data_IF_428900119375
#
_entry.id   IF_428900119375
#
_cell.length_a   1.000
_cell.length_b   1.000
_cell.length_c   1.000
_cell.angle_alpha   90.00
_cell.angle_beta   90.00
_cell.angle_gamma   90.00
#
_symmetry.space_group_name_H-M   'P 1'
#
loop_
_entity.id
_entity.type
_entity.pdbx_description
1 polymer ?
#
# COMPACT_ATOMS: atom_id res chain seq x y z
N UNK A 1 -25.23 3.58 0.17
CA UNK A 1 -24.00 4.32 1.07
C UNK A 1 -22.66 3.28 1.13
N UNK A 2 -21.62 4.13 0.71
CA UNK A 2 -20.61 3.89 0.78
C UNK A 2 -20.01 3.17 2.40
N UNK A 3 -19.83 2.67 2.92
CA UNK A 3 -19.58 1.77 4.20
C UNK A 3 -18.31 1.64 4.62
N UNK A 4 -17.49 2.53 4.11
CA UNK A 4 -15.66 2.46 3.59
C UNK A 4 -15.37 3.85 4.80
N UNK A 5 -13.83 3.14 5.34
CA UNK A 5 -13.42 4.49 6.47
C UNK A 5 -12.57 5.66 5.92
N UNK A 6 -12.03 5.32 4.66
CA UNK A 6 -11.69 6.04 3.83
C UNK A 6 -12.67 6.09 2.90
N UNK A 7 -12.74 7.05 2.55
CA UNK A 7 -14.45 7.13 0.95
C UNK A 7 -13.76 7.97 0.01
N UNK A 8 -12.94 8.70 0.34
CA UNK A 8 -12.14 9.84 -0.73
C UNK A 8 -11.23 10.99 -0.13
N UNK A 9 -10.41 11.71 -0.88
CA UNK A 9 -9.65 12.59 -0.66
C UNK A 9 -9.81 13.64 -1.29
N UNK A 10 -9.20 15.05 -0.98
CA UNK A 10 -9.69 16.45 -2.13
C UNK A 10 -7.83 17.21 -1.58
N UNK A 11 -7.12 17.06 -2.43
CA UNK A 11 -6.06 18.12 -2.47
C UNK A 11 -6.09 19.85 -2.12
N UNK A 12 -5.70 20.85 -1.61
CA UNK A 12 -5.75 21.90 -2.10
C UNK A 12 -4.23 22.53 -2.58
N UNK A 13 -4.45 22.62 -3.66
CA UNK A 13 -3.08 22.91 -4.32
C UNK A 13 -2.30 24.39 -4.10
N UNK A 14 -3.04 24.98 -3.49
CA UNK A 14 -2.31 26.70 -2.56
C UNK A 14 -1.60 25.83 -1.62
N UNK A 15 -1.87 24.83 -1.16
CA UNK A 15 -0.81 24.62 -0.08
C UNK A 15 0.15 23.96 0.09
N UNK A 16 0.17 23.39 -1.33
CA UNK A 16 1.52 23.22 -2.04
C UNK A 16 2.92 23.80 -2.44
N UNK A 17 3.64 23.98 -2.00
CA UNK A 17 4.77 25.38 -2.65
C UNK A 17 4.79 24.75 -4.06
N UNK A 18 5.15 26.29 -4.92
CA UNK A 18 4.55 25.88 -6.04
C UNK A 18 6.29 24.59 -6.70
N UNK A 19 7.28 24.95 -6.18
CA UNK A 19 9.19 24.15 -6.35
C UNK A 19 8.80 22.96 -5.56
N UNK A 20 7.82 22.57 -5.06
CA UNK A 20 7.45 20.62 -4.41
C UNK A 20 7.88 20.04 -5.73
N UNK A 21 8.37 18.95 -5.38
CA UNK A 21 8.50 17.70 -6.33
C UNK A 21 7.39 17.25 -6.19
N UNK A 22 6.17 16.98 -5.60
CA UNK A 22 5.10 16.72 -5.89
C UNK A 22 4.54 17.10 -6.61
N UNK A 23 4.39 18.38 -7.81
CA UNK A 23 4.11 19.17 -8.41
C UNK A 23 4.66 18.53 -10.02
N UNK A 24 5.53 17.78 -9.56
CA UNK A 24 6.29 17.63 -10.68
C UNK A 24 5.94 15.97 -11.26
N UNK A 25 5.29 15.39 -10.40
CA UNK A 25 4.88 14.01 -10.40
C UNK A 25 3.30 14.20 -11.43
N UNK A 26 3.25 13.89 -12.79
CA UNK A 26 2.16 14.26 -13.26
C UNK A 26 0.95 13.34 -12.93
N UNK A 27 0.74 12.20 -12.54
CA UNK A 27 -0.49 11.28 -12.01
C UNK A 27 -0.49 11.75 -10.65
N UNK A 28 -0.15 13.06 -9.77
CA UNK A 28 -0.45 13.56 -8.75
C UNK A 28 -0.72 14.73 -8.88
N UNK A 29 -0.38 15.50 -9.71
CA UNK A 29 -0.70 16.92 -9.96
C UNK A 29 -1.52 17.12 -10.58
N UNK A 30 -2.03 16.29 -11.53
CA UNK A 30 -3.51 16.23 -11.77
C UNK A 30 -5.22 15.75 -10.78
N UNK A 31 -4.56 15.38 -9.57
CA UNK A 31 -5.63 15.00 -8.69
C UNK A 31 -6.33 16.46 -7.60
N UNK A 32 -7.37 16.66 -8.07
CA UNK A 32 -7.93 17.32 -7.28
C UNK A 32 -8.84 16.41 -6.16
N UNK A 33 -9.74 15.64 -6.28
CA UNK A 33 -10.60 14.99 -6.06
C UNK A 33 -10.33 13.64 -6.26
N UNK A 34 -10.28 12.25 -5.15
CA UNK A 34 -10.04 10.99 -5.39
C UNK A 34 -11.37 9.82 -4.54
N UNK A 35 -12.00 9.42 -5.18
CA UNK A 35 -12.89 8.81 -4.68
C UNK A 35 -12.74 7.44 -4.38
N UNK A 36 -12.73 6.60 -3.41
CA UNK A 36 -12.56 4.94 -3.33
C UNK A 36 -14.45 4.35 -3.26
N UNK A 37 -14.19 3.30 -3.83
CA UNK A 37 -15.47 2.64 -4.04
C UNK A 37 -15.61 1.23 -3.64
N UNK A 38 -14.59 0.94 -3.57
CA UNK A 38 -14.14 -0.68 -3.01
C UNK A 38 -13.75 -1.13 -1.58
N UNK A 39 -13.63 -2.01 -0.62
CA UNK A 39 -12.92 -2.08 0.26
C UNK A 39 -11.35 -2.43 0.18
N UNK A 40 -11.57 -3.19 -1.09
CA UNK A 40 -9.86 -3.20 -1.28
C UNK A 40 -9.49 -2.13 -2.61
N UNK A 41 -8.48 -1.20 -2.20
CA UNK A 41 -7.76 -0.45 -3.79
C UNK A 41 -6.23 -1.03 -3.99
N UNK A 42 -6.12 -1.12 -4.98
CA UNK A 42 -4.93 -1.10 -5.36
C UNK A 42 -4.02 0.03 -6.52
N UNK A 43 -2.85 0.73 -5.56
CA UNK A 43 -2.54 1.21 -7.05
C UNK A 43 -1.04 0.44 -7.53
N UNK A 44 -1.23 0.52 -9.31
CA UNK A 44 0.10 0.29 -10.36
C UNK A 44 -0.09 1.04 -10.84
N UNK A 45 1.69 0.61 -11.83
CA UNK A 45 2.00 1.32 -12.46
C UNK A 45 3.88 1.71 -12.21
N UNK A 46 4.35 2.22 -12.81
CA UNK A 46 6.18 2.13 -12.76
C UNK A 46 6.62 2.93 -11.76
N UNK A 47 7.67 2.44 -11.88
CA UNK A 47 8.14 2.77 -10.71
C UNK A 47 8.92 4.55 -10.79
N UNK A 48 8.45 5.24 -9.31
CA UNK A 48 8.45 6.92 -10.08
C UNK A 48 7.12 7.35 -10.27
N UNK A 49 6.00 6.95 -10.57
CA UNK A 49 5.03 7.09 -10.84
C UNK A 49 4.16 7.81 -9.96
N UNK A 50 4.76 7.91 -8.45
CA UNK A 50 4.14 8.59 -7.75
C UNK A 50 3.08 7.93 -6.84
N UNK A 51 3.05 6.15 -6.84
CA UNK A 51 2.13 5.28 -6.09
C UNK A 51 2.52 5.63 -4.48
N UNK A 52 3.43 5.49 -4.07
CA UNK A 52 3.92 5.14 -2.60
C UNK A 52 3.69 6.57 -2.33
N UNK A 53 4.44 8.12 -2.52
CA UNK A 53 4.33 9.31 -2.17
C UNK A 53 2.58 9.67 -2.13
N UNK A 54 1.63 8.92 -3.20
CA UNK A 54 0.09 9.43 -2.48
C UNK A 54 0.18 8.42 -1.63
N UNK A 55 0.06 7.38 -1.50
CA UNK A 55 -0.01 6.46 -0.25
C UNK A 55 0.45 6.71 0.76
N UNK A 56 1.67 7.29 0.79
CA UNK A 56 2.02 7.94 2.26
C UNK A 56 1.45 8.81 2.31
N UNK A 57 1.12 9.84 1.61
CA UNK A 57 0.16 11.23 2.05
C UNK A 57 -1.10 10.42 2.56
N UNK A 58 -1.98 10.01 1.93
CA UNK A 58 -2.79 9.07 2.64
C UNK A 58 -3.05 8.38 3.74
N UNK A 59 -1.74 8.35 4.54
CA UNK A 59 -1.23 7.63 4.93
C UNK A 59 -1.26 8.50 6.41
N UNK A 60 -0.51 9.42 6.31
CA UNK A 60 -0.06 10.19 6.85
C UNK A 60 -1.49 11.48 7.35
N UNK A 61 -2.25 11.70 6.26
CA UNK A 61 -3.50 13.06 6.84
C UNK A 61 -4.58 12.16 7.37
N UNK A 62 -4.81 10.60 6.97
CA UNK A 62 -5.39 9.83 8.37
C UNK A 62 -5.14 9.69 9.55
N UNK A 63 -3.75 10.29 9.54
CA UNK A 63 -3.17 9.80 11.15
C UNK A 63 -2.30 8.78 11.63
N UNK A 64 -1.70 8.34 10.31
CA UNK A 64 -0.44 6.99 10.90
C UNK A 64 0.55 7.86 10.73
N UNK A 65 1.72 7.48 11.29
CA UNK A 65 3.11 7.84 11.21
C UNK A 65 3.95 7.22 9.84
N UNK A 66 4.46 8.21 9.32
CA UNK A 66 4.95 8.36 8.12
C UNK A 66 6.26 6.94 7.88
N UNK A 67 6.69 6.49 8.91
CA UNK A 67 7.59 5.51 9.22
C UNK A 67 6.64 4.43 9.20
N UNK A 68 5.39 4.62 9.27
CA UNK A 68 4.75 3.05 9.47
C UNK A 68 4.42 2.52 10.72
N UNK A 69 3.28 1.47 11.00
CA UNK A 69 2.90 1.69 12.30
C UNK A 69 1.67 1.27 12.27
N UNK A 70 1.26 1.35 13.49
CA UNK A 70 -0.31 1.81 14.15
C UNK A 70 -0.17 2.93 14.60
N UNK A 71 -1.33 3.97 14.67
CA UNK A 71 -2.01 5.17 15.10
C UNK A 71 -1.29 5.44 16.42
N UNK A 72 -0.91 4.72 17.15
CA UNK A 72 -0.93 5.07 18.51
C UNK A 72 1.10 5.06 18.92
N UNK A 73 1.15 4.70 17.19
CA UNK A 73 3.07 5.24 17.49
C UNK A 73 3.13 6.48 17.10
N UNK A 74 3.50 7.29 17.75
CA UNK A 74 3.98 8.84 17.98
C UNK A 74 5.69 8.86 17.67
N UNK A 75 6.35 8.45 16.92
CA UNK A 75 7.70 8.72 16.69
C UNK A 75 7.84 9.74 15.59
N UNK A 76 8.86 10.96 15.50
CA UNK A 76 8.62 11.32 14.24
C UNK A 76 10.53 11.52 14.65
N UNK A 77 11.03 10.72 13.82
CA UNK A 77 12.71 10.82 13.85
C UNK A 77 13.01 11.83 13.00
N UNK A 78 11.98 12.22 11.80
CA UNK A 78 12.42 13.10 10.54
C UNK A 78 10.94 13.80 10.67
N UNK A 79 11.28 15.08 10.30
CA UNK A 79 10.22 15.74 9.43
C UNK A 79 10.47 15.96 7.86
N UNK A 80 10.39 14.80 7.21
CA UNK A 80 10.39 14.00 6.09
C UNK A 80 8.81 13.89 5.38
N UNK A 81 8.15 14.42 6.00
CA UNK A 81 6.64 13.97 5.13
C UNK A 81 6.38 15.44 4.32
N UNK A 82 6.04 14.62 3.24
CA UNK A 82 5.53 15.53 1.97
C UNK A 82 4.27 16.64 2.32
N UNK A 83 4.59 17.62 1.45
CA UNK A 83 3.88 19.06 1.79
C UNK A 83 2.35 18.53 1.43
N UNK A 84 2.12 17.41 0.90
CA UNK A 84 1.00 16.78 0.29
C UNK A 84 -0.13 16.00 1.37
N UNK A 85 0.81 15.52 2.34
CA UNK A 85 0.01 15.37 3.57
C UNK A 85 -0.48 16.83 4.24
N UNK A 86 -0.04 17.55 4.22
CA UNK A 86 -0.49 18.76 4.80
C UNK A 86 -1.93 19.49 3.86
N UNK A 87 -1.52 19.28 2.37
CA UNK A 87 -2.20 19.85 1.67
C UNK A 87 -3.73 18.59 1.28
N UNK A 88 -3.43 17.43 1.96
CA UNK A 88 -4.94 16.85 1.70
C UNK A 88 -5.79 16.48 2.76
N UNK A 89 -6.80 16.65 2.58
CA UNK A 89 -8.06 16.35 3.38
C UNK A 89 -8.82 14.84 2.87
N UNK A 90 -8.99 14.00 4.50
CA UNK A 90 -9.11 12.77 3.97
C UNK A 90 -11.01 13.05 3.99
N UNK A 91 -11.75 12.33 3.19
CA UNK A 91 -13.28 12.57 3.86
C UNK A 91 -13.36 10.60 4.10
N UNK A 92 -13.82 10.95 5.36
CA UNK A 92 -13.38 9.62 6.45
C UNK A 92 -15.33 9.31 6.21
N UNK A 93 -15.44 8.22 6.21
CA UNK A 93 -16.42 7.66 6.48
C UNK A 93 -17.28 7.98 8.36
N UNK A 94 -18.47 7.56 8.41
CA UNK A 94 -19.19 7.76 9.28
C UNK A 94 -18.64 6.16 10.78
N UNK A 95 -18.28 5.17 9.58
CA UNK A 95 -17.67 4.20 10.99
C UNK A 95 -16.36 4.79 11.40
N UNK A 96 -15.87 4.78 12.05
CA UNK A 96 -14.55 4.44 13.18
C UNK A 96 -13.84 3.22 12.85
N UNK A 97 -12.72 2.97 12.49
CA UNK A 97 -12.08 1.66 12.44
C UNK A 97 -11.55 1.22 13.92
N UNK A 98 -11.38 0.14 14.22
CA UNK A 98 -11.36 -0.33 15.82
C UNK A 98 -9.86 -0.21 15.82
N UNK A 99 -9.04 -0.92 14.59
CA UNK A 99 -7.71 -1.25 14.19
C UNK A 99 -7.21 -0.22 12.95
N UNK A 100 -5.71 -0.34 12.99
CA UNK A 100 -4.94 0.21 11.74
C UNK A 100 -3.86 -0.11 11.38
N UNK A 101 -3.15 -0.29 10.30
CA UNK A 101 -1.55 -0.33 10.36
C UNK A 101 -1.30 0.44 8.98
N UNK A 102 -0.18 0.92 8.72
CA UNK A 102 0.86 1.52 7.58
C UNK A 102 1.56 0.47 7.40
N UNK A 103 1.97 -0.03 6.64
CA UNK A 103 2.97 -1.30 6.45
C UNK A 103 3.84 -0.31 5.45
N UNK A 104 5.59 -0.20 5.17
CA UNK A 104 6.05 0.05 4.48
C UNK A 104 7.37 -1.24 4.30
N UNK A 105 7.33 -1.73 2.87
CA UNK A 105 8.29 -2.42 2.68
C UNK A 105 9.96 -2.26 3.64
N UNK A 106 10.30 -0.83 3.68
CA UNK A 106 11.47 0.08 4.34
C UNK A 106 11.83 -0.10 5.01
N UNK A 107 10.39 0.25 5.92
CA UNK A 107 10.11 0.78 7.42
C UNK A 107 9.99 -0.44 8.54
N UNK A 108 9.70 -1.71 7.72
CA UNK A 108 9.75 -2.70 8.55
C UNK A 108 10.76 -3.64 9.62
N UNK A 109 11.73 -3.15 8.91
CA UNK A 109 12.93 -3.48 9.96
C UNK A 109 12.73 -2.94 11.42
N UNK A 110 12.41 -1.54 11.38
CA UNK A 110 12.09 0.09 12.07
C UNK A 110 11.12 -0.92 12.87
N UNK A 111 10.04 -0.84 12.70
CA UNK A 111 9.23 -1.56 13.57
C UNK A 111 9.09 -2.77 14.21
N UNK A 112 9.80 -3.34 13.27
CA UNK A 112 10.24 -4.47 14.37
C UNK A 112 11.13 -4.92 15.16
N UNK A 113 12.38 -3.92 15.13
CA UNK A 113 13.36 -3.43 15.78
C UNK A 113 12.75 -2.93 17.07
N UNK A 114 11.67 -2.01 17.05
CA UNK A 114 10.80 -0.78 17.93
C UNK A 114 9.78 -1.97 18.92
N UNK A 115 9.58 -2.88 18.55
CA UNK A 115 8.30 -3.84 19.02
C UNK A 115 9.35 -4.50 20.12
N UNK A 116 10.86 -5.01 19.92
CA UNK A 116 11.54 -5.38 20.90
C UNK A 116 11.50 -4.08 22.26
N UNK A 117 12.26 -3.02 22.06
CA UNK A 117 12.32 -2.18 22.58
C UNK A 117 11.60 -1.45 23.57
N UNK A 118 9.91 -1.94 23.20
CA UNK A 118 8.49 -1.55 23.78
C UNK A 118 8.03 -2.99 24.17
N UNK A 119 9.30 -3.85 24.49
CA UNK A 119 8.46 -5.27 25.14
C UNK A 119 9.06 -5.28 26.80
N UNK A 120 8.27 -5.20 27.59
CA UNK A 120 8.67 -5.64 28.81
C UNK A 120 8.00 -6.93 29.28
N UNK A 121 7.91 -7.31 30.43
CA UNK A 121 7.95 -8.39 31.79
C UNK A 121 6.43 -8.84 31.52
N UNK A 122 5.38 -7.59 31.37
CA UNK A 122 3.89 -8.11 31.12
C UNK A 122 3.85 -7.91 29.91
N UNK A 123 4.19 -7.86 28.73
CA UNK A 123 4.29 -7.43 26.87
C UNK A 123 5.51 -8.26 26.68
N UNK A 124 6.22 -9.66 26.63
CA UNK A 124 6.78 -10.29 26.20
C UNK A 124 7.12 -10.42 24.55
N UNK A 125 8.24 -9.90 24.00
CA UNK A 125 8.42 -9.75 22.62
C UNK A 125 7.85 -10.82 21.80
N UNK A 126 7.17 -10.80 20.81
CA UNK A 126 6.49 -11.36 19.89
C UNK A 126 7.27 -12.19 19.21
N UNK A 127 8.73 -11.97 19.69
CA UNK A 127 9.94 -12.84 18.42
C UNK A 127 10.24 -12.23 17.11
N UNK A 128 9.37 -11.42 16.53
CA UNK A 128 9.69 -11.04 15.01
C UNK A 128 10.80 -11.25 14.51
N UNK A 129 12.15 -10.75 15.10
CA UNK A 129 13.55 -11.30 14.44
C UNK A 129 14.02 -12.24 14.41
N UNK A 130 13.55 -13.48 15.60
CA UNK A 130 13.95 -14.86 15.25
C UNK A 130 13.17 -15.91 14.09
N UNK A 131 12.24 -14.88 12.99
CA UNK A 131 11.88 -15.51 11.87
C UNK A 131 12.64 -14.53 10.68
N UNK A 132 12.10 -15.69 9.79
CA UNK A 132 12.67 -15.21 8.18
C UNK A 132 12.15 -13.95 8.10
N UNK A 133 12.57 -12.74 7.29
CA UNK A 133 11.97 -11.44 6.96
C UNK A 133 10.00 -11.59 6.85
N UNK A 134 9.99 -13.07 5.67
CA UNK A 134 9.00 -12.80 5.05
C UNK A 134 7.71 -13.50 5.75
N UNK A 135 7.99 -14.67 7.35
CA UNK A 135 7.85 -15.12 8.13
C UNK A 135 7.44 -14.03 9.15
N UNK A 136 8.18 -12.77 9.63
CA UNK A 136 7.67 -11.83 10.06
C UNK A 136 6.81 -10.84 10.25
N UNK A 137 7.16 -11.00 8.59
CA UNK A 137 6.41 -10.05 7.80
C UNK A 137 5.04 -10.59 7.91
N UNK A 138 4.60 -11.66 7.09
CA UNK A 138 3.20 -12.31 7.82
C UNK A 138 2.98 -12.48 9.33
N UNK A 139 3.74 -12.94 10.19
CA UNK A 139 2.73 -12.50 11.68
C UNK A 139 2.67 -11.42 11.89
N UNK A 140 3.17 -10.06 11.85
CA UNK A 140 2.83 -8.96 11.71
C UNK A 140 1.48 -8.50 11.16
N UNK A 141 1.47 -9.12 9.95
CA UNK A 141 0.12 -8.69 9.00
C UNK A 141 -1.30 -9.30 9.42
N UNK A 142 -0.43 -10.44 10.33
CA UNK A 142 -1.64 -11.56 10.52
C UNK A 142 -2.12 -11.23 12.27
N UNK A 143 -1.23 -10.39 13.30
CA UNK A 143 -1.50 -9.88 14.47
C UNK A 143 -2.11 -9.04 14.50
N UNK A 144 -2.00 -7.55 13.31
CA UNK A 144 -2.38 -6.73 13.41
C UNK A 144 -3.70 -6.06 12.59
N UNK A 145 -3.58 -7.18 11.43
CA UNK A 145 -4.78 -7.43 10.57
C UNK A 145 -6.46 -7.65 11.38
N UNK A 146 -7.38 -7.49 11.21
CA UNK A 146 -8.34 -7.42 11.68
C UNK A 146 -9.95 -6.97 10.69
N UNK A 147 -11.71 -7.84 11.02
CA UNK A 147 -12.22 -6.74 10.94
C UNK A 147 -12.58 -5.18 11.56
N UNK A 148 -13.08 -4.51 10.87
CA UNK A 148 -13.57 -3.38 11.52
C UNK A 148 -11.87 -1.90 11.19
N UNK A 149 -10.87 -2.49 10.56
CA UNK A 149 -9.48 -1.73 10.22
C UNK A 149 -9.53 -1.27 9.10
N UNK A 150 -8.31 -0.63 9.20
CA UNK A 150 -7.84 0.43 8.03
C UNK A 150 -6.17 0.38 7.49
N UNK A 151 -6.29 -0.48 6.10
CA UNK A 151 -4.71 -1.16 6.21
C UNK A 151 -4.39 -0.29 4.96
N UNK A 152 -2.43 0.43 5.15
CA UNK A 152 -2.45 0.84 4.19
C UNK A 152 -0.72 0.12 3.71
N UNK A 153 -1.07 -0.66 2.37
CA UNK A 153 0.45 -1.23 2.73
C UNK A 153 1.32 -0.91 1.02
N UNK A 154 2.31 -0.63 1.95
CA UNK A 154 3.30 -0.11 0.71
C UNK A 154 4.45 -1.57 0.41
N UNK A 155 4.25 -2.12 -1.07
CA UNK A 155 4.90 -3.24 -1.67
C UNK A 155 4.65 -4.15 -0.59
N UNK A 156 3.74 -4.94 0.02
CA UNK A 156 3.76 -6.24 0.96
C UNK A 156 4.50 -7.60 0.13
N UNK A 157 4.37 -7.61 -0.94
CA UNK A 157 5.27 -8.33 -1.57
C UNK A 157 6.75 -8.62 -1.67
N UNK A 158 7.56 -7.43 -1.49
CA UNK A 158 8.54 -7.88 -1.76
C UNK A 158 9.60 -8.45 -0.63
N UNK A 159 8.81 -8.74 0.61
CA UNK A 159 9.67 -10.10 1.64
C UNK A 159 9.29 -10.69 1.42
N UNK A 160 8.09 -11.46 0.39
CA UNK A 160 7.18 -12.59 0.38
C UNK A 160 7.42 -13.07 -0.63
N UNK A 161 7.65 -14.81 -0.31
CA UNK A 161 7.56 -15.95 -2.06
C UNK A 161 5.85 -15.91 -2.44
N UNK A 162 5.88 -16.25 -3.54
CA UNK A 162 4.85 -16.33 -4.09
C UNK A 162 3.75 -17.39 -3.22
N UNK A 163 3.92 -18.09 -2.73
CA UNK A 163 3.03 -19.42 -1.73
C UNK A 163 2.67 -17.90 -0.43
N UNK A 164 3.48 -17.03 0.13
CA UNK A 164 3.43 -16.41 1.32
C UNK A 164 2.51 -15.02 0.83
N UNK A 165 2.58 -15.01 -0.41
CA UNK A 165 1.22 -13.62 -1.18
C UNK A 165 0.14 -14.24 -1.70
N UNK A 166 0.21 -15.33 -1.74
CA UNK A 166 -1.48 -16.07 -1.66
C UNK A 166 -1.95 -16.30 -0.24
N UNK A 167 -1.07 -16.42 0.92
CA UNK A 167 -1.69 -16.51 2.19
C UNK A 167 -1.98 -15.31 2.32
N UNK A 168 -0.86 -13.90 2.12
CA UNK A 168 -1.74 -12.47 2.74
C UNK A 168 -2.99 -12.24 1.56
N UNK A 169 -2.87 -12.53 0.79
CA UNK A 169 -4.28 -12.27 -0.17
C UNK A 169 -5.51 -12.90 0.50
N UNK A 170 -5.36 -14.52 1.00
CA UNK A 170 -6.45 -14.45 1.43
C UNK A 170 -6.77 -13.98 2.90
N UNK A 171 -5.63 -14.04 3.66
CA UNK A 171 -6.25 -12.86 4.57
C UNK A 171 -6.52 -11.30 4.65
N UNK A 172 -6.25 -10.46 3.62
CA UNK A 172 -6.47 -9.44 3.37
C UNK A 172 -8.26 -9.78 2.67
N UNK A 173 -8.36 -10.49 1.90
CA UNK A 173 -9.93 -10.87 1.48
C UNK A 173 -10.94 -11.15 2.54
N UNK A 174 -10.37 -11.89 3.49
CA UNK A 174 -11.45 -12.37 4.63
C UNK A 174 -11.91 -10.85 5.32
N UNK A 175 -10.49 -10.43 5.73
CA UNK A 175 -10.49 -9.03 6.97
C UNK A 175 -11.29 -8.06 6.04
N UNK A 176 -11.32 -7.81 4.68
CA UNK A 176 -12.31 -7.32 3.62
C UNK A 176 -13.42 -7.56 3.59
N UNK A 177 -14.06 -8.36 3.72
CA UNK A 177 -15.60 -9.45 3.99
C UNK A 177 -16.02 -9.25 5.30
N UNK A 178 -15.29 -9.10 6.25
CA UNK A 178 -15.62 -8.74 7.72
C UNK A 178 -15.37 -7.02 7.88
N UNK A 179 -15.51 -6.21 6.98
CA UNK A 179 -15.44 -5.55 7.12
C UNK A 179 -14.36 -3.94 7.21
N UNK A 180 -13.00 -4.44 6.65
CA UNK A 180 -11.67 -3.58 6.77
C UNK A 180 -11.89 -3.11 5.32
N UNK A 181 -10.76 -2.11 5.61
CA UNK A 181 -10.29 -1.34 3.92
C UNK A 181 -9.03 -1.48 3.83
N UNK A 182 -8.69 -1.76 2.48
CA UNK A 182 -7.36 -2.14 1.95
C UNK A 182 -6.67 -0.87 1.48
N UNK A 183 -5.88 -0.48 1.30
CA UNK A 183 -5.16 0.71 0.34
C UNK A 183 -3.92 0.12 -0.01
N UNK A 184 -3.48 -0.72 -1.26
CA UNK A 184 -2.39 -1.30 -1.42
C UNK A 184 -1.50 -0.68 -2.39
N UNK A 185 -0.52 -0.63 -2.23
CA UNK A 185 0.59 -0.06 -3.93
C UNK A 185 1.19 -1.69 -4.21
N UNK A 186 1.19 -2.52 -5.41
CA UNK A 186 1.49 -3.51 -5.53
C UNK A 186 2.14 -3.87 -6.94
N UNK A 187 2.99 -4.39 -6.89
CA UNK A 187 3.40 -4.91 -8.77
C UNK A 187 3.10 -6.60 -8.25
N UNK A 188 2.88 -7.26 -7.23
CA UNK A 188 2.52 -8.89 -7.62
C UNK A 188 1.30 -9.64 -8.40
N UNK A 189 1.53 -9.80 -9.45
CA UNK A 189 0.55 -9.96 -10.13
C UNK A 189 -0.70 -11.05 -9.53
N UNK A 190 -0.02 -12.34 -8.33
CA UNK A 190 -0.76 -12.66 -7.24
C UNK A 190 -1.47 -11.79 -6.81
N UNK A 191 -1.23 -10.94 -5.53
CA UNK A 191 -1.76 -9.85 -4.95
C UNK A 191 -3.27 -8.98 -5.45
N UNK A 192 -2.27 -8.50 -7.09
CA UNK A 192 -3.43 -8.08 -8.14
C UNK A 192 -4.54 -8.26 -8.17
N UNK A 193 -4.64 -9.87 -8.61
CA UNK A 193 -5.57 -11.17 -8.67
C UNK A 193 -6.69 -10.82 -7.78
N UNK A 194 -6.65 -10.14 -6.91
CA UNK A 194 -7.86 -9.90 -5.63
C UNK A 194 -9.07 -10.31 -6.26
N UNK A 195 -9.99 -11.03 -6.00
CA UNK A 195 -11.64 -10.61 -5.85
C UNK A 195 -12.04 -9.26 -5.34
N UNK A 196 -12.95 -8.93 -6.14
CA UNK A 196 -13.64 -7.85 -5.76
C UNK A 196 -12.83 -5.93 -5.48
N UNK A 197 -11.67 -6.08 -6.04
CA UNK A 197 -11.19 -4.82 -6.00
C UNK A 197 -11.38 -4.23 -7.00
N UNK A 198 -10.55 -2.77 -6.57
CA UNK A 198 -10.64 -2.18 -7.92
C UNK A 198 -9.16 -1.61 -8.00
N UNK A 199 -8.30 -1.47 -9.24
CA UNK A 199 -7.14 -0.87 -9.42
C UNK A 199 -7.17 -0.01 -10.12
N UNK A 200 -6.09 0.97 -9.90
CA UNK A 200 -5.99 2.35 -10.42
C UNK A 200 -4.42 2.25 -10.87
N UNK A 201 -4.05 2.56 -12.31
CA UNK A 201 -2.86 2.78 -12.75
C UNK A 201 -2.60 4.34 -12.52
N UNK A 202 -1.35 4.48 -12.45
CA UNK A 202 -0.70 5.98 -12.64
C UNK A 202 0.25 6.07 -13.91
N UNK A 203 0.23 5.33 -14.60
CA UNK A 203 0.84 5.24 -16.04
C UNK A 203 0.42 6.42 -16.76
N UNK A 204 1.16 6.68 -17.79
CA UNK A 204 0.70 7.73 -19.13
C UNK A 204 0.62 9.01 -18.03
N UNK A 205 0.74 8.96 -17.03
CA UNK A 205 0.46 10.45 -15.99
C UNK A 205 -0.54 11.21 -15.38
N UNK A 206 -1.79 9.92 -15.50
CA UNK A 206 -2.77 10.08 -14.87
C UNK A 206 -3.21 9.00 -14.03
N UNK A 207 -4.14 9.16 -13.30
CA UNK A 207 -4.77 7.98 -12.14
C UNK A 207 -5.97 7.41 -13.38
N UNK A 208 -6.40 6.48 -13.35
CA UNK A 208 -6.78 5.62 -14.04
C UNK A 208 -7.56 4.66 -13.67
N UNK A 209 -8.93 3.71 -14.07
CA UNK A 209 -9.12 2.62 -13.52
C UNK A 209 -8.38 1.79 -14.58
N UNK A 210 -8.10 0.55 -13.87
CA UNK A 210 -7.35 -0.76 -15.06
C UNK A 210 -8.05 -2.05 -14.67
N UNK A 211 -8.24 -3.04 -15.32
CA UNK A 211 -8.76 -4.33 -15.27
C UNK A 211 -7.23 -5.09 -15.15
N UNK A 212 -7.76 -6.28 -14.06
CA UNK A 212 -6.68 -7.31 -13.74
C UNK A 212 -5.46 -7.85 -15.01
N UNK A 213 -6.42 -8.07 -15.85
CA UNK A 213 -5.53 -7.87 -17.13
C UNK A 213 -5.07 -7.29 -18.33
N UNK A 214 -5.11 -6.01 -17.73
CA UNK A 214 -4.32 -5.12 -18.83
C UNK A 214 -3.37 -4.41 -17.84
N UNK A 215 -3.21 -5.32 -16.69
CA UNK A 215 -2.10 -4.92 -15.86
C UNK A 215 -0.63 -5.06 -16.36
N UNK A 216 0.33 -4.37 -15.98
CA UNK A 216 1.90 -4.58 -16.69
C UNK A 216 2.46 -5.81 -16.09
N UNK A 217 2.33 -5.90 -14.92
CA UNK A 217 3.30 -7.05 -13.61
C UNK A 217 1.68 -8.37 -14.41
N UNK A 218 0.76 -8.27 -14.81
CA UNK A 218 -0.02 -9.58 -15.30
C UNK A 218 0.68 -9.92 -16.93
N UNK A 219 0.46 -8.70 -17.39
CA UNK A 219 0.58 -9.07 -19.16
C UNK A 219 2.09 -9.84 -18.82
N UNK A 220 2.77 -9.15 -18.67
CA UNK A 220 4.71 -9.46 -18.72
C UNK A 220 4.85 -10.92 -18.20
N UNK A 221 4.40 -10.82 -17.07
CA UNK A 221 4.16 -12.35 -16.17
C UNK A 221 3.99 -13.39 -17.10
N UNK A 222 2.76 -13.59 -17.44
CA UNK A 222 1.91 -14.21 -18.28
C UNK A 222 2.86 -14.94 -19.54
N UNK A 223 2.71 -13.22 -20.27
CA UNK A 223 3.80 -13.52 -21.79
C UNK A 223 5.16 -14.51 -21.45
N UNK A 224 6.21 -14.20 -20.53
CA UNK A 224 6.75 -14.23 -19.99
C UNK A 224 6.74 -16.33 -20.12
N UNK A 225 6.16 -16.71 -18.83
CA UNK A 225 5.46 -17.86 -18.01
C UNK A 225 4.85 -18.78 -19.83
N UNK A 226 4.48 -18.29 -20.02
CA UNK A 226 3.58 -18.97 -21.81
C UNK A 226 4.56 -19.25 -22.46
N UNK A 227 5.66 -18.41 -22.97
CA UNK A 227 6.08 -18.16 -23.73
C UNK A 227 7.70 -17.84 -23.86
N UNK A 228 8.29 -18.58 -22.53
CA UNK A 228 9.86 -18.09 -22.15
C UNK A 228 10.70 -17.94 -23.53
N UNK A 229 10.63 -19.22 -23.99
CA UNK A 229 11.88 -19.59 -25.28
C UNK A 229 11.74 -18.57 -25.86
N UNK A 230 10.68 -18.35 -26.62
CA UNK A 230 10.48 -16.95 -27.70
C UNK A 230 10.64 -15.77 -27.08
N UNK A 231 9.75 -15.30 -25.82
CA UNK A 231 10.57 -13.88 -24.90
C UNK A 231 12.22 -14.01 -25.19
N UNK A 232 12.93 -14.94 -24.54
CA UNK A 232 13.81 -14.36 -24.19
C UNK A 232 14.58 -14.45 -25.45
N UNK A 233 14.70 -14.97 -26.91
CA UNK A 233 15.00 -15.11 -27.99
C UNK A 233 14.55 -13.56 -28.51
N UNK A 234 13.57 -13.09 -28.21
CA UNK A 234 13.64 -11.56 -28.71
C UNK A 234 14.49 -10.20 -28.05
N UNK A 235 14.37 -10.99 -26.70
CA UNK A 235 14.85 -10.12 -25.92
C UNK A 235 17.10 -9.83 -26.21
N UNK A 236 17.36 -11.32 -26.37
CA UNK A 236 18.41 -11.49 -25.89
C UNK A 236 19.17 -11.36 -27.49
N UNK A 237 18.17 -11.63 -29.01
CA UNK A 237 18.56 -11.47 -30.13
C UNK A 237 18.20 -10.11 -31.08
N UNK A 238 18.14 -9.00 -30.19
CA UNK A 238 17.53 -7.94 -31.15
C UNK A 238 19.22 -7.29 -30.75
N UNK A 239 20.11 -7.22 -31.77
CA UNK A 239 21.11 -6.37 -32.37
C UNK A 239 20.36 -5.33 -33.10
#
# INVERSE_FOLDING_TARGET
MNDLFIQGLTIDWNRVRPYNYVRQIPAISGIDTFTFHKPITFFVGENGSGKSTLLEAIAVAYGFNAEGGTKNYSFSTYNSHSELCEAMTISKGYRRPKFGYFLRAESFYNVATKEIDYSDDDHPSKGYHQKSHGESFLAIAQDYMGADGVYIFDEPEAALSPQRQLTLLINIYRCAQEGAQFIIVSHSPILLGMPDAEIFSFDNGTIHPCQYEDTDSYVITKTFVNNRQHFLNQLLNEE
#
